data_IF_469888809597
#
_entry.id   IF_469888809597
#
_cell.length_a   1.000
_cell.length_b   1.000
_cell.length_c   1.000
_cell.angle_alpha   90.00
_cell.angle_beta   90.00
_cell.angle_gamma   90.00
#
_symmetry.space_group_name_H-M   'P 1'
#
loop_
_entity.id
_entity.type
_entity.pdbx_description
1 polymer ?
#
# COMPACT_ATOMS: atom_id res chain seq x y z
N UNK A 1 -20.76 0.47 1.82
CA UNK A 1 -20.06 0.72 0.68
C UNK A 1 -21.89 1.44 -0.25
N UNK A 2 -21.50 3.21 0.12
CA UNK A 2 -22.56 3.54 -0.86
C UNK A 2 -21.73 3.71 -2.35
N UNK A 3 -22.09 2.50 -3.50
CA UNK A 3 -21.85 2.69 -4.81
C UNK A 3 -22.60 3.93 -4.97
N UNK A 4 -21.83 5.16 -5.00
CA UNK A 4 -22.85 6.81 -5.15
C UNK A 4 -22.87 6.44 -6.71
N UNK A 5 -23.99 6.23 -7.43
CA UNK A 5 -24.32 6.34 -8.71
C UNK A 5 -23.86 7.50 -9.82
N UNK A 6 -22.48 7.99 -9.28
CA UNK A 6 -21.79 9.34 -9.70
C UNK A 6 -21.26 8.08 -10.90
N UNK A 7 -21.69 9.08 -12.42
CA UNK A 7 -21.03 8.94 -13.69
C UNK A 7 -19.70 9.71 -13.92
N UNK A 8 -19.28 10.35 -12.92
CA UNK A 8 -18.63 10.93 -12.89
C UNK A 8 -16.82 10.46 -12.98
N UNK A 9 -16.03 10.42 -13.68
CA UNK A 9 -14.62 9.89 -13.86
C UNK A 9 -14.35 10.25 -12.08
N UNK A 10 -13.43 9.15 -11.55
CA UNK A 10 -13.32 8.85 -10.32
C UNK A 10 -11.85 9.24 -10.56
N UNK A 11 -10.88 10.39 -9.72
CA UNK A 11 -9.53 10.72 -10.02
C UNK A 11 -8.95 9.52 -9.06
N UNK A 12 -8.06 9.13 -9.60
CA UNK A 12 -6.91 7.91 -9.35
C UNK A 12 -5.65 8.68 -9.44
N UNK A 13 -5.00 9.98 -9.08
CA UNK A 13 -3.57 10.02 -9.76
C UNK A 13 -3.04 10.17 -8.43
N UNK A 14 -3.68 10.42 -7.02
CA UNK A 14 -2.89 9.79 -5.93
C UNK A 14 -3.42 8.23 -4.96
N UNK A 15 -2.32 7.70 -4.12
CA UNK A 15 -2.37 7.27 -3.52
C UNK A 15 -3.54 7.33 -2.36
N UNK A 16 -4.87 6.64 -2.48
CA UNK A 16 -5.58 6.23 -1.11
C UNK A 16 -4.95 6.39 0.45
N UNK A 17 -6.05 6.77 1.31
CA UNK A 17 -5.42 6.50 2.76
C UNK A 17 -5.01 5.58 2.82
N UNK A 18 -4.07 5.10 4.13
CA UNK A 18 -3.31 4.29 4.70
C UNK A 18 -4.65 3.70 5.15
N UNK A 19 -4.59 1.89 5.93
CA UNK A 19 -5.76 1.70 6.75
C UNK A 19 -4.97 2.22 8.35
N UNK A 20 -6.34 1.85 9.62
CA UNK A 20 -5.88 2.27 10.49
C UNK A 20 -4.44 1.68 11.36
N UNK A 21 -3.66 2.34 11.61
CA UNK A 21 -2.57 1.51 12.37
C UNK A 21 -1.50 2.74 13.32
N UNK A 22 -0.55 2.70 14.12
CA UNK A 22 0.15 2.98 14.64
C UNK A 22 1.00 3.57 14.07
N UNK A 23 1.21 5.47 13.94
CA UNK A 23 2.38 6.02 13.05
C UNK A 23 3.49 5.40 13.63
N UNK A 24 4.57 5.23 12.40
CA UNK A 24 5.55 4.50 12.97
C UNK A 24 6.81 5.89 13.09
N UNK A 25 6.28 7.28 13.17
CA UNK A 25 7.20 8.30 13.86
C UNK A 25 6.79 8.02 15.84
N UNK A 26 5.93 6.98 16.07
CA UNK A 26 5.62 7.23 17.23
C UNK A 26 5.95 5.77 17.93
N UNK A 27 6.26 5.18 17.15
CA UNK A 27 7.12 3.88 17.45
C UNK A 27 8.64 3.87 17.76
N UNK A 28 9.11 4.03 19.35
CA UNK A 28 9.65 4.39 20.18
C UNK A 28 10.77 3.06 20.73
N UNK A 29 10.70 2.15 20.02
CA UNK A 29 10.90 1.19 20.04
C UNK A 29 12.78 0.77 18.85
N UNK A 30 13.85 0.58 19.74
CA UNK A 30 14.91 0.38 18.99
C UNK A 30 14.58 -0.23 18.21
N UNK A 31 14.80 0.02 16.76
CA UNK A 31 14.98 -0.77 15.49
C UNK A 31 16.22 -0.55 14.98
N UNK A 32 16.54 -1.38 13.88
CA UNK A 32 17.73 -1.57 13.14
C UNK A 32 17.94 -0.04 12.44
N UNK A 33 16.79 0.63 11.87
CA UNK A 33 16.76 1.79 11.44
C UNK A 33 17.43 2.81 12.22
N UNK A 34 16.37 2.93 13.04
CA UNK A 34 17.04 3.90 14.57
C UNK A 34 18.65 3.60 15.03
N UNK A 35 18.82 2.10 14.91
CA UNK A 35 20.38 2.23 15.14
C UNK A 35 21.03 2.75 14.37
N UNK A 36 20.73 2.18 13.25
CA UNK A 36 21.87 3.08 12.01
C UNK A 36 21.88 4.50 11.60
N UNK A 37 20.82 5.07 12.54
CA UNK A 37 20.96 6.95 12.24
C UNK A 37 19.50 6.92 11.23
N UNK A 38 19.04 6.03 10.11
CA UNK A 38 17.88 6.04 9.67
C UNK A 38 16.13 6.33 10.55
N UNK A 39 15.81 7.03 9.52
CA UNK A 39 14.39 7.35 9.42
C UNK A 39 13.20 6.37 8.93
N UNK A 40 12.34 5.59 9.42
CA UNK A 40 11.68 4.55 9.13
C UNK A 40 10.68 5.70 7.88
N UNK A 41 10.12 7.07 8.41
CA UNK A 41 9.40 7.60 8.08
C UNK A 41 9.44 8.09 6.38
N UNK A 42 10.65 7.61 6.58
CA UNK A 42 11.44 8.15 5.08
C UNK A 42 10.83 7.43 4.08
N UNK A 43 11.10 6.28 4.25
CA UNK A 43 10.51 4.86 3.28
C UNK A 43 9.08 4.56 3.54
N UNK A 44 8.38 4.90 4.24
CA UNK A 44 6.86 4.75 4.95
C UNK A 44 5.77 6.38 5.19
N UNK A 45 6.47 7.50 3.87
CA UNK A 45 5.82 8.68 4.46
C UNK A 45 4.25 8.40 4.17
N UNK A 46 3.74 8.10 5.05
CA UNK A 46 2.41 7.61 5.47
C UNK A 46 1.88 9.29 5.48
N UNK A 47 0.91 9.35 5.01
CA UNK A 47 0.42 11.06 5.32
C UNK A 47 -1.08 10.80 5.72
N UNK A 48 -1.86 10.05 5.63
CA UNK A 48 -3.38 10.16 6.01
C UNK A 48 -3.69 8.87 6.58
N UNK A 49 -4.53 8.68 7.80
CA UNK A 49 -5.00 7.32 7.98
C UNK A 49 -6.52 6.98 8.28
N UNK A 50 -6.87 6.25 7.47
CA UNK A 50 -8.80 6.13 7.02
C UNK A 50 -9.18 4.54 7.74
N UNK A 51 -10.43 4.46 7.98
CA UNK A 51 -10.90 3.42 7.83
C UNK A 51 -11.56 3.01 6.64
N UNK A 52 -11.72 4.18 5.65
CA UNK A 52 -11.99 4.10 4.02
C UNK A 52 -10.66 3.52 3.30
N UNK A 53 -9.84 3.19 3.61
CA UNK A 53 -8.45 2.22 3.28
C UNK A 53 -8.66 1.49 2.42
N UNK A 54 -9.58 1.11 1.62
CA UNK A 54 -9.72 -0.10 0.67
C UNK A 54 -9.47 0.20 -0.51
N UNK A 55 -8.51 0.32 -0.80
CA UNK A 55 -8.10 1.36 -2.44
C UNK A 55 -7.25 0.37 -3.23
N UNK A 56 -6.76 0.15 -4.18
CA UNK A 56 -5.86 -0.56 -4.78
C UNK A 56 -5.29 0.36 -5.86
N UNK A 57 -4.10 0.35 -6.08
CA UNK A 57 -3.30 1.09 -6.99
C UNK A 57 -2.56 0.37 -8.49
N UNK A 58 -3.01 0.65 -9.56
CA UNK A 58 -3.19 0.03 -11.23
C UNK A 58 -1.48 1.19 -11.79
N UNK A 59 -0.80 0.44 -11.72
CA UNK A 59 0.08 0.80 -12.62
C UNK A 59 0.22 -0.17 -14.44
N UNK A 60 0.34 -0.15 -15.32
CA UNK A 60 0.29 -0.49 -16.36
C UNK A 60 1.66 -0.33 -17.82
N UNK A 61 1.83 -0.47 -18.48
CA UNK A 61 2.48 -0.12 -19.30
C UNK A 61 1.76 0.71 -20.45
N UNK A 62 2.20 1.49 -21.50
CA UNK A 62 1.28 1.95 -22.42
C UNK A 62 0.69 0.92 -23.10
N UNK A 63 -0.31 0.61 -22.86
CA UNK A 63 -0.91 -0.35 -23.67
C UNK A 63 -1.44 0.12 -25.52
N UNK A 64 -1.36 -0.55 -26.30
CA UNK A 64 -1.83 0.05 -27.78
C UNK A 64 -2.67 -1.05 -28.74
N UNK A 65 -3.25 -0.59 -29.25
CA UNK A 65 -4.36 -1.44 -29.85
C UNK A 65 -3.24 -3.25 -30.63
N UNK A 66 -3.84 -3.93 -29.84
CA UNK A 66 -3.30 -5.15 -30.66
C UNK A 66 -2.84 -5.73 -29.12
N UNK A 67 -2.13 -5.36 -28.13
CA UNK A 67 -1.63 -5.84 -27.17
C UNK A 67 -1.89 -7.13 -26.62
N UNK A 68 -1.56 -8.43 -26.61
CA UNK A 68 -1.95 -9.29 -25.38
C UNK A 68 -2.15 -9.30 -24.26
N UNK A 69 -3.15 -9.57 -23.86
CA UNK A 69 -3.10 -9.40 -22.72
C UNK A 69 -2.12 -9.72 -21.44
N UNK A 70 -1.47 -8.67 -20.85
CA UNK A 70 -0.07 -8.85 -20.03
C UNK A 70 -0.64 -9.86 -18.88
N UNK A 71 0.48 -10.30 -18.26
CA UNK A 71 0.62 -10.38 -16.95
C UNK A 71 0.23 -10.07 -15.60
N UNK A 72 -0.70 -10.35 -14.81
CA UNK A 72 -1.24 -9.47 -13.76
C UNK A 72 -0.16 -9.85 -12.71
N UNK A 73 0.44 -9.12 -11.56
CA UNK A 73 1.19 -9.18 -10.55
C UNK A 73 0.92 -8.74 -9.60
N UNK A 74 -0.14 -8.93 -8.25
CA UNK A 74 -0.86 -8.57 -7.66
C UNK A 74 0.09 -8.58 -6.00
N UNK A 75 -0.09 -7.60 -5.73
CA UNK A 75 1.09 -7.37 -4.23
C UNK A 75 0.41 -6.97 -2.98
N UNK A 76 0.81 -7.35 -2.01
CA UNK A 76 0.19 -7.24 -0.49
C UNK A 76 1.61 -6.72 0.19
N UNK A 77 1.41 -5.26 0.96
CA UNK A 77 2.63 -5.24 1.78
C UNK A 77 2.56 -6.24 2.96
N UNK A 78 4.18 -5.97 3.41
CA UNK A 78 4.01 -6.87 4.57
C UNK A 78 4.31 -5.48 5.66
N UNK A 79 4.49 -6.45 7.12
CA UNK A 79 4.35 -5.52 8.29
C UNK A 79 3.63 -6.43 9.28
N UNK A 80 3.89 -7.53 9.19
CA UNK A 80 3.23 -8.11 10.45
C UNK A 80 1.73 -8.40 10.42
N UNK A 81 1.02 -8.00 9.69
CA UNK A 81 -0.59 -7.53 9.85
C UNK A 81 -0.70 -6.73 10.93
N UNK A 82 0.19 -5.44 11.38
CA UNK A 82 0.09 -4.53 12.20
C UNK A 82 0.24 -3.03 12.11
N UNK A 83 1.18 -3.05 10.69
CA UNK A 83 1.11 -1.75 10.04
C UNK A 83 1.69 -2.44 8.49
N UNK A 84 2.34 -1.18 7.40
CA UNK A 84 2.47 -1.14 6.15
C UNK A 84 1.00 -0.31 5.01
N UNK A 85 1.69 -0.17 4.27
CA UNK A 85 0.91 0.48 3.37
C UNK A 85 1.25 0.35 1.90
N UNK A 86 0.14 1.01 0.55
CA UNK A 86 0.76 0.74 -0.68
C UNK A 86 1.74 2.07 -1.05
N UNK A 87 1.95 2.59 0.06
CA UNK A 87 2.66 4.30 -0.10
C UNK A 87 3.89 4.31 0.31
N UNK A 88 4.47 2.79 0.24
CA UNK A 88 5.56 2.38 0.47
C UNK A 88 6.75 2.71 -0.43
N UNK A 89 7.83 3.50 0.22
CA UNK A 89 9.06 3.44 -1.08
C UNK A 89 9.94 2.41 -1.27
N UNK A 90 9.93 1.33 -0.24
CA UNK A 90 10.28 0.35 -0.50
C UNK A 90 10.36 -0.60 -1.88
N UNK A 91 8.73 -0.37 -2.32
CA UNK A 91 8.21 -0.83 -3.68
C UNK A 91 8.32 0.59 -4.62
N UNK A 92 9.23 1.16 -5.15
CA UNK A 92 8.91 2.01 -6.23
C UNK A 92 9.27 1.08 -7.55
N UNK A 93 7.78 0.95 -8.26
CA UNK A 93 7.45 -0.29 -9.42
C UNK A 93 7.52 0.65 -10.62
N UNK A 94 7.40 2.09 -11.04
CA UNK A 94 7.28 3.22 -11.80
C UNK A 94 8.19 2.75 -12.50
N UNK A 95 9.87 2.10 -12.18
CA UNK A 95 11.08 2.02 -12.98
C UNK A 95 10.96 0.26 -13.55
N UNK A 96 10.09 -0.66 -13.05
CA UNK A 96 10.13 -1.87 -13.10
C UNK A 96 9.47 -2.26 -13.82
N UNK A 97 8.28 -1.69 -14.08
CA UNK A 97 7.23 -1.39 -15.44
C UNK A 97 7.92 -0.93 -16.43
N UNK A 98 8.47 0.65 -16.48
CA UNK A 98 9.22 1.00 -17.52
C UNK A 98 9.77 0.14 -18.60
N UNK A 99 10.87 -0.43 -17.35
CA UNK A 99 11.89 -1.45 -18.09
C UNK A 99 11.28 -2.73 -18.84
N UNK A 100 10.40 -3.53 -18.42
CA UNK A 100 9.77 -4.63 -18.53
C UNK A 100 9.05 -4.54 -19.84
N UNK A 101 7.75 -3.45 -19.49
CA UNK A 101 6.58 -3.12 -20.36
C UNK A 101 5.83 -4.71 -20.78
N UNK A 102 6.05 -5.45 -19.91
CA UNK A 102 5.19 -7.03 -20.02
C UNK A 102 4.50 -7.48 -19.04
N UNK A 103 4.07 -6.04 -18.39
CA UNK A 103 3.60 -7.11 -17.11
C UNK A 103 2.22 -6.03 -16.70
N UNK A 104 0.98 -5.86 -15.91
CA UNK A 104 0.63 -5.10 -14.94
C UNK A 104 0.76 -5.26 -13.33
N UNK A 105 1.04 -4.17 -12.81
CA UNK A 105 1.39 -4.95 -11.41
C UNK A 105 0.14 -3.73 -10.72
N UNK A 106 -0.09 -4.81 -9.51
CA UNK A 106 -1.78 -4.47 -8.95
C UNK A 106 -0.68 -3.84 -7.04
N UNK A 107 -1.51 -3.30 -6.72
CA UNK A 107 -1.08 -3.38 -5.80
C UNK A 107 -2.57 -2.96 -4.20
N UNK A 108 -2.65 -3.27 -3.11
CA UNK A 108 -3.98 -3.36 -2.60
C UNK A 108 -3.55 -3.23 -1.49
N UNK A 109 -4.15 -2.04 -0.94
CA UNK A 109 -4.19 -1.85 0.86
C UNK A 109 -5.39 -2.92 1.39
N UNK A 110 -5.04 -3.84 2.64
CA UNK A 110 -5.96 -4.66 3.36
C UNK A 110 -6.09 -3.78 4.78
N UNK A 111 -7.03 -3.88 5.06
CA UNK A 111 -7.31 -3.69 6.76
C UNK A 111 -6.60 -4.64 7.98
N UNK A 112 -5.96 -3.93 8.77
CA UNK A 112 -4.48 -4.60 9.55
C UNK A 112 -4.57 -4.60 11.50
N UNK A 113 -4.36 -4.75 11.73
CA UNK A 113 -4.65 -4.62 13.45
C UNK A 113 -5.76 -5.20 13.67
N UNK A 114 -6.03 -4.53 14.91
CA UNK A 114 -7.65 -4.78 15.22
C UNK A 114 -8.73 -4.64 14.28
N UNK A 115 -8.66 -3.98 13.24
CA UNK A 115 -9.34 -3.72 11.99
C UNK A 115 -9.81 -4.92 11.27
N UNK A 116 -8.86 -5.34 10.85
CA UNK A 116 -8.80 -6.80 9.94
C UNK A 116 -8.59 -7.62 10.54
N UNK A 117 -8.21 -7.89 11.69
CA UNK A 117 -7.41 -9.20 12.48
C UNK A 117 -7.71 -9.04 13.94
N UNK A 118 -8.91 -9.06 14.22
CA UNK A 118 -9.11 -8.87 16.13
C UNK A 118 -8.61 -9.94 16.59
N UNK A 119 -8.10 -11.30 16.44
CA UNK A 119 -7.75 -12.35 17.46
C UNK A 119 -6.17 -12.56 16.98
N UNK A 120 -5.55 -11.18 16.62
CA UNK A 120 -4.09 -11.34 16.32
C UNK A 120 -3.05 -10.30 17.13
N UNK A 121 -4.13 -10.12 18.74
CA UNK A 121 -3.41 -9.60 19.53
C UNK A 121 -2.56 -10.43 20.65
N UNK A 122 -1.22 -10.12 21.30
CA UNK A 122 -0.62 -10.87 21.60
C UNK A 122 -1.16 -11.31 22.78
N UNK A 123 -1.54 -12.68 23.20
CA UNK A 123 -1.86 -13.54 24.51
C UNK A 123 -0.93 -12.94 25.69
N UNK A 124 -1.26 -11.95 26.27
CA UNK A 124 -1.28 -11.04 27.57
C UNK A 124 -1.90 -12.60 28.44
N UNK A 125 -0.82 -13.44 28.85
CA UNK A 125 -0.74 -14.58 30.29
C UNK A 125 -0.16 -13.73 31.54
#
# INVERSE_FOLDING_TARGET
MAFNNSSLPINTTAFGPACPQVPLSTQLTPDVFSATGGNRTEFFPVKEFSEDCLTLNVWTPALTDGTKLPVVLVWFFGGVFLQGGTHSLYFNLTSWIQCTQGHIFVSANYRINIFGFPNVLPSHG
#
